data_IF_266275882989
#
_entry.id   IF_266275882989
#
_cell.length_a   1.000
_cell.length_b   1.000
_cell.length_c   1.000
_cell.angle_alpha   90.00
_cell.angle_beta   90.00
_cell.angle_gamma   90.00
#
_symmetry.space_group_name_H-M   'P 1'
#
loop_
_entity.id
_entity.type
_entity.pdbx_description
1 polymer ?
#
# COMPACT_ATOMS: atom_id res chain seq x y z
N UNK A 1 -26.56 6.02 12.78
CA UNK A 1 -25.36 6.37 11.91
C UNK A 1 -25.73 6.11 10.86
N UNK A 2 -25.86 6.61 9.49
CA UNK A 2 -25.77 6.33 8.13
C UNK A 2 -24.73 6.61 7.92
N UNK A 3 -24.61 5.28 7.33
CA UNK A 3 -22.56 5.08 6.42
C UNK A 3 -22.81 6.16 5.52
N UNK A 4 -21.72 7.14 5.73
CA UNK A 4 -21.43 8.06 4.65
C UNK A 4 -20.73 7.27 3.05
N UNK A 5 -21.30 7.17 2.18
CA UNK A 5 -21.04 6.51 0.71
C UNK A 5 -19.35 7.27 0.79
N UNK A 6 -18.96 6.10 -0.01
CA UNK A 6 -17.18 6.37 -0.01
C UNK A 6 -17.24 7.55 -1.00
N UNK A 7 -17.83 7.79 -1.98
CA UNK A 7 -18.05 9.50 -2.87
C UNK A 7 -18.22 10.32 -1.60
N UNK A 8 -18.97 10.68 -0.71
CA UNK A 8 -19.51 11.51 -0.17
C UNK A 8 -17.93 11.71 0.81
N UNK A 9 -17.01 11.17 0.69
CA UNK A 9 -15.73 11.91 1.30
C UNK A 9 -14.52 12.29 0.69
N UNK A 10 -14.53 12.56 -0.68
CA UNK A 10 -13.84 12.50 -1.83
C UNK A 10 -12.31 13.29 -1.50
N UNK A 11 -12.68 13.99 -0.75
CA UNK A 11 -11.58 14.87 -0.29
C UNK A 11 -10.63 14.40 0.70
N UNK A 12 -11.13 13.33 1.72
CA UNK A 12 -10.63 12.68 2.93
C UNK A 12 -9.36 12.04 2.82
N UNK A 13 -8.28 12.71 3.01
CA UNK A 13 -7.18 12.31 3.32
C UNK A 13 -6.92 11.54 4.06
N UNK A 14 -6.58 10.27 3.54
CA UNK A 14 -6.43 9.04 4.93
C UNK A 14 -5.23 9.17 5.45
N UNK A 15 -6.08 8.91 6.91
CA UNK A 15 -4.57 8.60 7.92
C UNK A 15 -4.32 7.46 8.02
N UNK A 16 -2.91 7.06 9.06
CA UNK A 16 -2.31 5.65 8.79
C UNK A 16 -2.94 4.44 9.43
N UNK A 17 -4.19 4.93 9.76
CA UNK A 17 -5.35 3.94 10.32
C UNK A 17 -5.90 3.46 9.43
N UNK A 18 -6.65 4.36 8.20
CA UNK A 18 -7.21 4.00 6.97
C UNK A 18 -6.29 3.26 6.12
N UNK A 19 -4.78 3.55 5.81
CA UNK A 19 -4.02 3.27 4.86
C UNK A 19 -3.97 1.69 5.71
N UNK A 20 -4.19 1.24 7.15
CA UNK A 20 -3.29 -0.09 7.25
C UNK A 20 -5.17 -0.63 7.16
N UNK A 21 -5.69 -0.43 7.22
CA UNK A 21 -7.43 -1.07 7.08
C UNK A 21 -7.45 -1.23 5.72
N UNK A 22 -7.07 -0.15 4.72
CA UNK A 22 -7.45 -0.59 3.08
C UNK A 22 -6.27 -2.08 2.79
N UNK A 23 -4.56 -1.53 3.15
CA UNK A 23 -4.12 -2.97 3.12
C UNK A 23 -4.81 -4.51 3.75
N UNK A 24 -5.67 -4.02 4.93
CA UNK A 24 -6.40 -5.41 5.84
C UNK A 24 -7.02 -5.94 4.85
N UNK A 25 -7.98 -4.78 4.55
CA UNK A 25 -9.32 -5.41 2.94
C UNK A 25 -8.76 -5.95 1.71
N UNK A 26 -7.34 -5.59 1.27
CA UNK A 26 -6.96 -5.58 0.66
C UNK A 26 -6.34 -7.18 0.64
N UNK A 27 -5.83 -7.33 1.24
CA UNK A 27 -4.56 -8.91 1.82
C UNK A 27 -6.29 -9.73 1.85
N UNK A 28 -7.24 -9.52 2.29
CA UNK A 28 -8.37 -10.30 2.20
C UNK A 28 -8.57 -11.00 0.41
N UNK A 29 -8.71 -9.87 -0.39
CA UNK A 29 -8.88 -10.09 -1.47
C UNK A 29 -7.56 -10.54 -2.01
N UNK A 30 -6.46 -10.70 -1.46
CA UNK A 30 -5.27 -11.84 -1.75
C UNK A 30 -3.89 -11.07 -2.05
N UNK A 31 -4.32 -9.79 -2.04
CA UNK A 31 -3.61 -8.66 -2.70
C UNK A 31 -1.74 -9.07 -1.87
N UNK A 32 -0.73 -8.89 -2.54
CA UNK A 32 0.72 -9.10 -1.60
C UNK A 32 0.74 -7.87 -0.67
N UNK A 33 0.04 -7.99 0.36
CA UNK A 33 0.35 -6.75 1.34
C UNK A 33 -0.58 -7.66 2.82
N UNK A 34 0.01 -6.60 3.70
CA UNK A 34 -0.24 -6.90 5.21
C UNK A 34 -0.56 -5.99 5.67
N UNK A 35 -1.98 -5.59 6.74
CA UNK A 35 -2.88 -4.74 7.15
C UNK A 35 -3.28 -5.25 8.54
N UNK A 36 -3.97 -4.19 9.26
CA UNK A 36 -4.64 -4.51 10.74
C UNK A 36 -6.01 -4.26 10.69
N UNK A 37 -7.13 -4.98 11.25
CA UNK A 37 -7.94 -4.80 11.52
C UNK A 37 -8.62 -3.06 11.92
N UNK A 38 -7.95 -2.27 11.85
CA UNK A 38 -8.48 -0.94 12.27
C UNK A 38 -10.14 -0.38 12.51
N UNK A 39 -10.04 0.79 13.15
CA UNK A 39 -11.48 1.38 13.17
C UNK A 39 -11.59 2.06 11.66
N UNK A 40 -12.40 1.43 11.18
CA UNK A 40 -13.23 2.25 9.86
C UNK A 40 -14.35 2.60 9.76
N UNK A 41 -14.17 3.99 9.66
CA UNK A 41 -15.35 5.11 9.26
C UNK A 41 -16.55 4.10 7.75
N UNK A 42 -15.47 3.58 6.66
CA UNK A 42 -16.04 3.18 5.71
C UNK A 42 -16.94 1.80 6.55
N UNK A 43 -18.21 1.08 5.55
CA UNK A 43 -18.62 0.02 5.60
C UNK A 43 -17.33 -0.93 5.08
N UNK A 44 -18.00 -2.51 5.35
CA UNK A 44 -17.36 -3.36 4.27
C UNK A 44 -17.33 -3.09 3.03
N UNK A 45 -16.40 -3.02 2.19
CA UNK A 45 -16.24 -2.49 0.56
C UNK A 45 -16.78 -3.62 -0.38
N UNK A 46 -17.32 -3.66 -1.28
CA UNK A 46 -17.77 -4.86 -2.22
C UNK A 46 -15.41 -4.87 -2.67
N UNK A 47 -15.48 -5.30 -3.50
CA UNK A 47 -13.98 -5.46 -4.42
C UNK A 47 -14.15 -4.52 -5.21
N UNK A 48 -15.14 -3.99 -6.34
CA UNK A 48 -14.91 -2.71 -6.92
C UNK A 48 -14.64 -1.74 -6.33
N UNK A 49 -16.10 -1.35 -5.19
CA UNK A 49 -15.63 -0.35 -4.07
C UNK A 49 -14.23 -0.20 -3.63
N UNK A 50 -13.81 -1.16 -3.02
CA UNK A 50 -12.41 -0.88 -2.50
C UNK A 50 -11.11 -0.73 -3.34
N UNK A 51 -11.36 -0.96 -4.61
CA UNK A 51 -10.15 -0.92 -5.49
C UNK A 51 -10.39 0.32 -6.27
N UNK A 52 -11.55 1.28 -6.35
CA UNK A 52 -11.96 2.57 -6.83
C UNK A 52 -11.42 3.09 -5.46
N UNK A 53 -11.39 2.50 -3.90
CA UNK A 53 -11.19 3.37 -2.71
C UNK A 53 -9.42 3.67 -3.01
N UNK A 54 -8.71 2.29 -3.12
CA UNK A 54 -7.45 2.03 -3.73
C UNK A 54 -6.66 2.96 -4.67
N UNK A 55 -7.46 3.05 -5.79
CA UNK A 55 -7.04 4.04 -6.97
C UNK A 55 -7.08 5.59 -6.58
N UNK A 56 -7.81 6.17 -5.68
CA UNK A 56 -7.62 7.30 -5.13
C UNK A 56 -6.92 7.63 -4.55
N UNK A 57 -6.91 6.66 -3.22
CA UNK A 57 -5.30 6.69 -2.47
C UNK A 57 -4.30 6.32 -2.63
N UNK A 58 -4.12 6.06 -3.66
CA UNK A 58 -2.60 5.74 -4.03
C UNK A 58 -1.50 6.64 -4.53
N UNK A 59 -2.33 7.86 -4.64
CA UNK A 59 -1.54 8.96 -4.38
C UNK A 59 -0.84 9.25 -2.97
N UNK A 60 -1.25 8.90 -1.91
CA UNK A 60 -0.32 8.65 -0.59
C UNK A 60 -0.04 7.76 -0.59
N UNK A 61 0.42 6.69 -0.56
CA UNK A 61 1.08 5.81 -0.15
C UNK A 61 2.01 5.30 -1.66
N UNK A 62 3.07 5.39 -2.29
CA UNK A 62 3.89 4.17 -3.02
C UNK A 62 3.92 3.08 -2.96
N UNK A 63 3.93 2.58 -1.92
CA UNK A 63 3.39 0.92 -1.27
C UNK A 63 2.61 0.40 -2.07
N UNK A 64 1.49 0.84 -2.08
CA UNK A 64 -0.01 1.07 -2.61
C UNK A 64 0.05 0.92 -4.03
N UNK A 65 0.89 1.49 -4.62
CA UNK A 65 0.91 1.69 -6.24
C UNK A 65 1.51 0.36 -6.76
N UNK A 66 2.14 -0.07 -6.00
CA UNK A 66 3.35 -1.77 -6.07
C UNK A 66 2.51 -2.77 -5.62
N UNK A 67 1.63 -2.37 -4.69
CA UNK A 67 0.11 -3.41 -4.08
C UNK A 67 -0.67 -3.86 -5.57
N UNK A 68 -1.44 -2.54 -5.78
CA UNK A 68 -2.04 -2.53 -7.28
C UNK A 68 -2.05 -3.19 -8.20
N UNK A 69 -0.86 -2.68 -8.65
CA UNK A 69 -0.17 -3.51 -9.91
C UNK A 69 0.22 -4.85 -9.84
N UNK A 70 0.69 -5.37 -8.73
CA UNK A 70 0.62 -7.09 -8.71
C UNK A 70 -0.45 -7.44 -8.78
N UNK A 71 -1.44 -7.23 -8.41
CA UNK A 71 -3.03 -7.83 -7.55
C UNK A 71 -3.53 -7.54 -8.96
N UNK A 72 -3.63 -6.48 -9.76
CA UNK A 72 -4.20 -6.23 -10.92
C UNK A 72 -3.85 -7.07 -11.92
N UNK A 73 -2.75 -7.34 -11.86
CA UNK A 73 -1.62 -8.22 -13.16
C UNK A 73 -2.27 -9.39 -13.09
N UNK A 74 -2.74 -10.13 -11.79
CA UNK A 74 -3.14 -11.37 -11.92
C UNK A 74 -4.73 -11.60 -11.98
N UNK A 75 -5.33 -10.70 -10.69
CA UNK A 75 -7.09 -11.01 -10.83
C UNK A 75 -7.70 -10.31 -11.81
N UNK A 76 -7.10 -9.24 -12.78
CA UNK A 76 -8.03 -8.25 -13.39
C UNK A 76 -9.77 -9.00 -13.89
N UNK A 77 -9.36 -10.15 -14.56
CA UNK A 77 -10.33 -11.00 -14.84
C UNK A 77 -11.54 -11.15 -14.24
N UNK A 78 -11.24 -11.36 -12.86
CA UNK A 78 -12.16 -11.07 -12.37
C UNK A 78 -13.12 -10.08 -10.99
N UNK A 79 -12.80 -9.23 -12.15
CA UNK A 79 -13.07 -7.75 -12.06
C UNK A 79 -14.25 -7.35 -13.26
N UNK A 80 -15.67 -6.64 -12.17
CA UNK A 80 -16.32 -6.35 -13.39
C UNK A 80 -16.61 -4.90 -13.95
N UNK A 81 -15.98 -4.28 -14.85
CA UNK A 81 -15.17 -3.19 -15.25
C UNK A 81 -16.39 -2.49 -15.39
N UNK A 82 -17.34 -2.42 -15.75
CA UNK A 82 -18.27 -1.52 -16.08
C UNK A 82 -18.67 -0.78 -14.05
N UNK A 83 -18.58 -2.15 -13.51
CA UNK A 83 -19.15 -1.48 -12.09
C UNK A 83 -17.68 -0.58 -11.31
N UNK A 84 -16.41 -1.22 -11.83
CA UNK A 84 -15.40 -0.68 -11.33
C UNK A 84 -15.43 1.19 -12.48
N UNK A 85 -15.42 0.98 -13.40
CA UNK A 85 -15.29 2.20 -14.34
C UNK A 85 -16.17 3.49 -13.31
N UNK A 86 -17.88 2.53 -13.03
CA UNK A 86 -19.05 3.52 -12.50
C UNK A 86 -18.30 4.28 -10.91
N UNK A 87 -17.21 3.38 -10.27
CA UNK A 87 -16.70 4.19 -9.60
C UNK A 87 -15.69 5.00 -9.42
N UNK A 88 -14.83 4.85 -10.85
CA UNK A 88 -13.91 5.29 -10.90
C UNK A 88 -14.07 6.87 -11.07
N UNK A 89 -15.13 6.85 -12.18
CA UNK A 89 -15.64 8.39 -12.65
C UNK A 89 -15.99 9.27 -11.72
N UNK A 90 -16.21 8.69 -10.03
CA UNK A 90 -16.83 9.30 -8.87
C UNK A 90 -15.39 9.88 -8.33
N UNK A 91 -14.25 9.96 -8.90
CA UNK A 91 -13.26 9.92 -7.74
C UNK A 91 -12.79 11.39 -7.87
N UNK A 92 -11.95 11.77 -7.80
CA UNK A 92 -11.20 12.90 -7.52
C UNK A 92 -10.29 13.26 -8.30
N UNK A 93 -9.43 12.03 -8.71
CA UNK A 93 -8.23 11.70 -9.41
C UNK A 93 -8.52 10.35 -10.24
N UNK A 94 -9.63 10.20 -11.32
CA UNK A 94 -10.09 9.47 -12.27
C UNK A 94 -8.50 8.68 -12.63
N UNK A 95 -7.52 9.51 -13.26
CA UNK A 95 -6.52 9.48 -13.91
C UNK A 95 -5.36 8.32 -12.88
N UNK A 96 -5.68 8.43 -12.20
CA UNK A 96 -4.33 7.48 -11.26
C UNK A 96 -4.79 6.03 -11.84
N UNK A 97 -5.79 5.66 -12.05
CA UNK A 97 -5.85 4.21 -13.30
C UNK A 97 -5.56 4.15 -14.68
N UNK A 98 -4.81 5.41 -15.03
CA UNK A 98 -4.24 5.57 -16.15
C UNK A 98 -2.72 5.31 -16.07
N UNK A 99 -2.21 6.25 -14.43
CA UNK A 99 -0.81 5.85 -14.42
C UNK A 99 -0.31 4.30 -14.11
N UNK A 100 -0.99 3.53 -13.22
CA UNK A 100 -1.58 2.10 -12.90
C UNK A 100 -1.39 1.44 -13.81
N UNK A 101 -2.02 1.15 -15.12
CA UNK A 101 -2.11 0.89 -16.22
C UNK A 101 -1.17 1.01 -17.07
N UNK A 102 -0.68 1.89 -17.27
CA UNK A 102 0.77 2.45 -18.05
C UNK A 102 2.51 1.45 -17.46
N UNK A 103 1.79 1.39 -16.12
CA UNK A 103 3.40 0.28 -15.52
C UNK A 103 2.60 -0.67 -15.89
N UNK A 104 1.49 -1.71 -15.70
CA UNK A 104 0.93 -2.92 -15.65
C UNK A 104 1.48 -3.25 -16.83
N UNK A 105 0.91 -2.56 -18.07
CA UNK A 105 1.48 -2.58 -19.52
C UNK A 105 2.68 -3.38 -20.13
N UNK A 106 3.42 -2.51 -19.24
CA UNK A 106 5.10 -2.76 -19.33
C UNK A 106 5.10 -3.91 -18.37
N UNK A 107 5.00 -4.59 -17.73
CA UNK A 107 5.03 -5.79 -17.29
C UNK A 107 4.55 -7.17 -17.85
N UNK A 108 3.25 -6.91 -18.74
CA UNK A 108 2.01 -8.25 -18.57
C UNK A 108 1.82 -7.90 -20.17
N UNK A 109 2.14 -8.00 -21.31
CA UNK A 109 1.59 -8.17 -22.56
C UNK A 109 0.44 -8.43 -22.88
N UNK A 110 -0.68 -9.39 -21.61
CA UNK A 110 -1.58 -9.63 -22.24
C UNK A 110 -3.04 -8.25 -23.14
N UNK A 111 -3.43 -8.91 -24.01
CA UNK A 111 -3.82 -8.13 -25.17
C UNK A 111 -5.28 -7.60 -23.79
N UNK A 112 -5.73 -9.05 -23.29
CA UNK A 112 -7.16 -8.32 -22.87
C UNK A 112 -7.33 -7.74 -21.49
N UNK A 113 -5.78 -7.93 -20.77
CA UNK A 113 -5.30 -6.94 -19.78
C UNK A 113 -5.36 -5.22 -19.99
N UNK A 114 -4.78 -4.99 -21.65
CA UNK A 114 -4.64 -4.45 -22.04
C UNK A 114 -5.82 -3.03 -22.64
N UNK A 115 -6.83 -4.35 -23.10
CA UNK A 115 -8.39 -3.92 -23.68
C UNK A 115 -8.81 -3.14 -21.67
N UNK A 116 -8.82 -4.12 -20.82
CA UNK A 116 -9.53 -3.98 -19.69
C UNK A 116 -8.91 -2.41 -19.07
N UNK A 117 -7.64 -2.35 -19.05
CA UNK A 117 -7.46 -0.48 -18.49
C UNK A 117 -7.73 0.19 -19.58
N UNK A 118 -7.69 -0.12 -21.19
CA UNK A 118 -8.03 0.86 -22.05
C UNK A 118 -9.60 1.31 -21.60
N UNK A 119 -10.48 0.44 -21.34
CA UNK A 119 -11.84 0.31 -20.99
C UNK A 119 -12.27 1.46 -19.64
N UNK A 120 -11.41 0.94 -19.04
CA UNK A 120 -11.40 1.94 -17.47
C UNK A 120 -11.35 3.40 -17.39
N UNK A 121 -9.94 3.48 -18.83
CA UNK A 121 -9.42 5.26 -18.72
C UNK A 121 -10.10 5.79 -19.94
N UNK A 122 -11.18 5.17 -20.15
CA UNK A 122 -11.57 5.91 -21.78
C UNK A 122 -11.96 7.08 -21.49
N UNK A 123 -12.17 8.14 -22.16
CA UNK A 123 -12.60 9.60 -22.10
C UNK A 123 -12.22 10.47 -20.98
N UNK A 124 -10.83 9.93 -19.90
CA UNK A 124 -10.53 10.52 -18.95
C UNK A 124 -9.71 11.34 -19.66
N UNK A 125 -9.52 12.79 -19.85
CA UNK A 125 -8.45 14.04 -20.30
C UNK A 125 -7.50 14.12 -19.23
N UNK A 126 -6.13 14.36 -19.70
CA UNK A 126 -4.91 14.41 -18.83
C UNK A 126 -5.06 15.73 -18.07
N UNK A 127 -4.42 15.74 -16.54
CA UNK A 127 -4.78 16.38 -15.57
C UNK A 127 -4.02 17.53 -15.73
N UNK A 128 -3.74 19.06 -15.19
CA UNK A 128 -2.57 20.11 -14.75
C UNK A 128 -2.04 18.94 -14.23
N UNK A 129 -0.55 19.45 -14.60
CA UNK A 129 0.29 18.70 -13.77
C UNK A 129 0.81 19.05 -12.52
N UNK A 130 0.71 18.44 -11.77
CA UNK A 130 0.61 18.03 -10.60
C UNK A 130 1.46 16.53 -9.88
N UNK A 131 1.81 16.78 -8.29
CA UNK A 131 2.47 15.65 -7.69
C UNK A 131 2.05 14.75 -7.71
N UNK A 132 2.58 13.32 -7.80
CA UNK A 132 1.34 12.23 -8.27
C UNK A 132 1.32 11.72 -7.11
N UNK A 133 2.35 11.65 -5.87
CA UNK A 133 2.17 11.30 -4.58
C UNK A 133 2.22 12.21 -3.56
N UNK A 134 0.66 12.71 -3.26
CA UNK A 134 0.85 13.54 -2.24
C UNK A 134 1.55 14.07 -0.95
N UNK A 135 2.41 14.79 -0.60
CA UNK A 135 3.14 14.87 0.76
C UNK A 135 4.17 14.06 0.52
N UNK A 136 4.35 13.08 0.13
CA UNK A 136 5.82 12.28 0.18
C UNK A 136 6.82 13.53 -0.25
N UNK A 137 6.84 14.36 -0.95
CA UNK A 137 8.10 15.40 -1.06
C UNK A 137 7.20 16.75 -0.38
N UNK A 138 7.98 17.34 0.37
CA UNK A 138 7.99 19.18 0.01
C UNK A 138 8.04 19.90 -1.13
N UNK A 139 6.53 20.51 -1.23
CA UNK A 139 7.18 21.26 -1.91
C UNK A 139 8.55 22.12 -2.58
N UNK A 140 9.26 22.78 -3.40
CA UNK A 140 10.28 23.29 -3.79
C UNK A 140 11.48 22.03 -2.46
N UNK A 141 11.04 21.12 -2.83
CA UNK A 141 12.64 20.37 -2.61
C UNK A 141 12.94 19.73 -3.46
N UNK A 142 14.45 18.99 -3.91
CA UNK A 142 15.21 18.74 -4.58
C UNK A 142 14.53 17.54 -5.36
N UNK A 143 13.78 16.97 -4.74
CA UNK A 143 13.10 15.70 -5.33
C UNK A 143 11.96 16.04 -5.76
N UNK A 144 11.10 17.13 -5.37
CA UNK A 144 10.13 17.80 -6.50
C UNK A 144 10.10 18.28 -7.17
N UNK A 145 11.36 18.76 -7.36
CA UNK A 145 11.86 19.43 -9.05
C UNK A 145 12.26 18.29 -9.68
N UNK A 146 13.17 17.40 -8.68
CA UNK A 146 13.82 16.44 -10.14
C UNK A 146 12.29 15.56 -10.69
N UNK A 147 10.90 15.83 -10.13
CA UNK A 147 9.78 15.10 -10.68
C UNK A 147 9.48 15.85 -11.40
N UNK A 148 9.40 17.38 -10.90
CA UNK A 148 9.05 18.40 -12.05
C UNK A 148 9.88 18.42 -13.85
N UNK A 149 10.91 18.07 -13.77
CA UNK A 149 12.20 17.82 -14.67
C UNK A 149 12.36 16.45 -15.26
N UNK A 150 11.93 15.33 -14.56
CA UNK A 150 11.98 14.04 -15.29
C UNK A 150 11.18 12.72 -14.82
N UNK A 151 9.94 13.49 -14.98
CA UNK A 151 9.14 12.71 -14.31
C UNK A 151 8.56 11.76 -15.66
N UNK A 152 8.63 9.92 -14.90
CA UNK A 152 8.28 9.04 -15.30
C UNK A 152 7.10 9.45 -16.53
N UNK A 153 7.61 8.84 -18.02
CA UNK A 153 6.65 8.63 -18.85
C UNK A 153 4.28 8.43 -18.53
N UNK A 154 4.85 7.62 -17.86
CA UNK A 154 3.80 6.76 -16.99
C UNK A 154 2.93 7.22 -15.80
N UNK A 155 3.53 8.53 -15.76
CA UNK A 155 3.22 9.83 -15.00
C UNK A 155 2.69 11.02 -15.96
N UNK A 156 3.45 11.36 -16.43
CA UNK A 156 3.38 12.65 -17.49
C UNK A 156 1.71 12.49 -18.53
N UNK A 157 2.24 10.94 -18.78
CA UNK A 157 0.86 10.78 -19.33
C UNK A 157 -0.38 11.28 -19.27
N UNK A 158 -0.37 11.11 -17.81
CA UNK A 158 -1.82 11.26 -17.65
C UNK A 158 -2.27 12.68 -16.61
N UNK A 159 -0.66 13.92 -16.49
CA UNK A 159 -1.29 14.84 -16.35
C UNK A 159 -0.12 15.33 -14.53
N UNK A 160 0.39 13.88 -14.17
CA UNK A 160 1.07 13.70 -13.22
C UNK A 160 2.81 13.70 -12.79
N UNK A 161 3.25 14.52 -11.99
CA UNK A 161 4.78 14.38 -12.35
C UNK A 161 4.59 13.19 -10.92
N UNK A 162 5.80 12.26 -11.11
CA UNK A 162 6.35 11.45 -10.40
C UNK A 162 8.16 10.73 -11.09
N UNK A 163 8.77 10.21 -10.22
CA UNK A 163 9.95 9.52 -10.03
C UNK A 163 9.85 8.03 -9.38
N UNK A 164 9.27 8.00 -8.85
CA UNK A 164 9.22 6.79 -7.86
C UNK A 164 8.87 5.56 -9.05
N UNK A 165 9.31 4.35 -8.93
CA UNK A 165 9.40 3.07 -9.83
C UNK A 165 8.28 2.34 -8.73
N UNK A 166 7.12 1.87 -9.24
CA UNK A 166 6.73 0.68 -8.44
C UNK A 166 7.88 -0.43 -8.24
N UNK A 167 8.08 -0.98 -6.78
CA UNK A 167 8.73 -2.12 -6.94
C UNK A 167 7.89 -3.66 -7.20
N UNK A 168 8.41 -4.16 -8.11
CA UNK A 168 7.25 -5.16 -8.81
C UNK A 168 8.42 -5.86 -9.15
N UNK A 169 8.52 -6.81 -7.61
CA UNK A 169 9.49 -8.49 -7.74
C UNK A 169 8.28 -9.00 -8.14
N UNK A 170 8.44 -9.80 -9.24
CA UNK A 170 7.25 -11.30 -9.93
C UNK A 170 8.24 -12.33 -9.62
N UNK A 171 9.68 -12.16 -8.76
CA UNK A 171 9.99 -13.51 -8.39
C UNK A 171 9.74 -13.99 -6.91
N UNK A 172 10.04 -13.17 -6.44
CA UNK A 172 9.54 -13.27 -4.45
C UNK A 172 8.49 -13.26 -4.31
N UNK A 173 7.82 -14.30 -3.66
CA UNK A 173 6.66 -13.71 -2.90
C UNK A 173 6.55 -12.67 -1.52
N UNK A 174 7.40 -12.01 -1.84
CA UNK A 174 7.28 -10.70 -0.87
C UNK A 174 5.94 -9.85 -0.47
N UNK A 175 5.71 -9.90 0.52
CA UNK A 175 4.39 -9.25 0.99
C UNK A 175 5.25 -7.67 0.59
N UNK A 176 4.40 -6.57 -0.27
CA UNK A 176 4.71 -5.65 -0.21
C UNK A 176 4.30 -4.98 1.60
N UNK A 177 4.85 -3.77 1.86
CA UNK A 177 4.17 -3.11 3.01
C UNK A 177 4.84 -3.47 4.64
N UNK A 178 5.35 -5.13 4.05
CA UNK A 178 6.45 -5.09 5.22
C UNK A 178 7.35 -4.02 5.80
N UNK A 179 7.47 -4.16 6.68
CA UNK A 179 8.00 -2.65 7.65
C UNK A 179 9.74 -3.23 6.82
N UNK A 180 10.17 -2.17 6.78
CA UNK A 180 12.07 -2.54 6.53
C UNK A 180 12.62 -3.00 7.98
N UNK A 181 13.82 -4.07 7.73
CA UNK A 181 14.99 -4.79 8.71
C UNK A 181 15.62 -3.58 9.84
N UNK A 182 15.72 -2.20 9.20
CA UNK A 182 15.76 -0.82 9.99
C UNK A 182 14.89 -0.49 10.47
N UNK A 183 13.57 0.12 10.21
CA UNK A 183 12.74 -0.21 11.04
C UNK A 183 12.16 -0.27 11.85
N UNK A 184 12.34 -2.02 11.81
CA UNK A 184 11.36 -3.31 12.45
C UNK A 184 12.74 -3.16 13.75
N UNK A 185 14.39 -3.00 13.43
CA UNK A 185 15.37 -2.98 14.59
C UNK A 185 14.89 -1.84 15.31
N UNK A 186 14.25 -0.62 14.48
CA UNK A 186 14.42 0.57 15.70
C UNK A 186 12.70 0.72 16.62
N UNK A 187 11.51 -0.16 15.86
CA UNK A 187 10.73 -0.45 16.69
C UNK A 187 10.67 -1.49 17.86
N UNK A 188 12.00 -2.71 17.75
CA UNK A 188 11.85 -3.38 18.90
C UNK A 188 13.34 -3.15 19.97
N UNK A 189 14.26 -2.01 19.10
CA UNK A 189 14.93 -1.06 20.23
C UNK A 189 14.37 -0.67 21.22
N UNK A 190 13.31 0.28 20.96
CA UNK A 190 12.35 0.80 21.85
C UNK A 190 11.40 0.54 22.94
N UNK A 191 10.54 -0.79 21.79
CA UNK A 191 10.17 -1.83 22.76
C UNK A 191 11.04 -2.38 23.73
N UNK A 192 11.99 -2.83 23.61
CA UNK A 192 13.00 -3.22 24.97
C UNK A 192 13.50 -1.89 25.65
N UNK A 193 13.64 -0.64 25.46
CA UNK A 193 14.30 0.46 26.25
C UNK A 193 12.79 0.48 27.27
N UNK A 194 11.41 0.64 26.55
CA UNK A 194 10.24 1.20 27.41
C UNK A 194 9.81 -0.35 28.20
N UNK A 195 10.03 -1.52 27.99
CA UNK A 195 9.34 -2.73 28.54
C UNK A 195 10.78 -3.18 28.84
N UNK A 196 12.01 -3.49 28.82
CA UNK A 196 12.64 -4.17 29.38
C UNK A 196 12.82 -6.05 28.67
N UNK A 197 11.24 -6.65 28.41
CA UNK A 197 11.03 -7.68 27.62
C UNK A 197 10.25 -7.49 26.71
N UNK A 198 10.20 -8.56 25.81
CA UNK A 198 9.42 -8.37 24.57
C UNK A 198 9.02 -9.58 24.41
N UNK A 199 7.50 -10.24 24.02
CA UNK A 199 7.15 -11.22 23.60
C UNK A 199 7.12 -11.36 22.24
N UNK A 200 6.76 -12.25 21.69
CA UNK A 200 6.69 -12.60 20.35
C UNK A 200 5.39 -11.79 19.63
N UNK A 201 4.33 -11.71 20.29
CA UNK A 201 2.92 -11.36 20.02
C UNK A 201 2.70 -9.42 20.69
N UNK A 202 3.38 -9.62 21.36
CA UNK A 202 3.90 -7.52 21.43
C UNK A 202 4.52 -7.43 20.50
N UNK A 203 5.74 -7.95 20.07
CA UNK A 203 6.86 -7.30 18.96
C UNK A 203 5.72 -7.32 17.25
N UNK A 204 4.85 -8.46 17.28
CA UNK A 204 4.23 -8.58 16.33
C UNK A 204 3.12 -7.48 16.09
N UNK A 205 2.32 -7.69 17.34
CA UNK A 205 1.34 -6.19 17.42
C UNK A 205 1.64 -4.38 17.08
N UNK A 206 3.24 -4.61 17.67
CA UNK A 206 4.20 -3.15 17.24
C UNK A 206 4.33 -3.03 15.98
N UNK A 207 4.37 -4.06 15.52
CA UNK A 207 4.74 -3.83 13.90
C UNK A 207 3.62 -4.42 12.72
N UNK A 208 2.58 -3.98 13.57
CA UNK A 208 1.09 -4.19 12.90
C UNK A 208 0.80 -5.54 11.91
N UNK A 209 1.63 -6.34 12.87
CA UNK A 209 1.44 -7.87 11.91
C UNK A 209 2.16 -7.54 10.70
N UNK A 210 2.45 -6.77 10.63
CA UNK A 210 3.62 -6.82 9.17
C UNK A 210 4.25 -7.54 8.57
N UNK A 211 4.73 -8.87 9.12
CA UNK A 211 5.55 -9.71 8.86
C UNK A 211 5.37 -10.85 9.80
N UNK A 212 5.77 -12.10 8.42
CA UNK A 212 5.46 -13.83 9.89
C UNK A 212 5.98 -13.66 10.74
N UNK A 213 5.47 -14.86 11.28
CA UNK A 213 6.03 -15.18 12.79
C UNK A 213 7.15 -16.05 13.07
N UNK A 214 7.63 -16.56 11.83
CA UNK A 214 9.26 -16.87 10.99
C UNK A 214 10.17 -15.83 11.27
N UNK A 215 9.58 -14.46 10.62
CA UNK A 215 10.42 -13.58 10.55
C UNK A 215 10.73 -12.50 11.47
N UNK A 216 9.62 -13.01 12.45
CA UNK A 216 9.04 -12.40 13.73
C UNK A 216 10.81 -12.78 14.65
N UNK A 217 10.80 -13.82 14.79
CA UNK A 217 11.78 -15.02 15.40
C UNK A 217 12.94 -14.80 14.87
N UNK A 218 12.88 -14.76 13.70
CA UNK A 218 14.44 -14.31 13.24
C UNK A 218 15.02 -12.68 13.79
N UNK A 219 13.95 -12.12 13.62
CA UNK A 219 14.20 -10.18 13.50
C UNK A 219 14.95 -10.67 15.67
N UNK A 220 14.17 -10.88 16.39
CA UNK A 220 13.98 -11.17 18.12
C UNK A 220 15.41 -12.08 18.25
N UNK A 221 15.71 -13.04 16.98
CA UNK A 221 16.89 -13.66 17.33
C UNK A 221 18.37 -12.92 16.50
N UNK A 222 18.14 -12.20 16.04
CA UNK A 222 19.14 -11.40 15.48
C UNK A 222 19.46 -9.99 15.41
N UNK A 223 18.88 -9.32 15.76
CA UNK A 223 18.40 -8.37 15.82
C UNK A 223 19.50 -7.37 17.03
N UNK A 224 19.44 -7.99 18.34
CA UNK A 224 20.03 -8.16 19.32
C UNK A 224 20.39 -9.45 20.12
N UNK A 225 21.79 -9.01 21.06
CA UNK A 225 22.10 -10.55 21.87
C UNK A 225 20.48 -10.59 23.11
N UNK A 226 20.04 -10.95 22.04
CA UNK A 226 18.35 -11.35 23.42
C UNK A 226 18.82 -12.88 23.80
N UNK A 227 18.27 -13.22 24.81
CA UNK A 227 17.98 -14.35 25.69
C UNK A 227 16.59 -14.50 26.03
N UNK A 228 15.96 -15.80 25.13
CA UNK A 228 14.81 -15.81 25.43
C UNK A 228 14.79 -17.01 27.17
N UNK A 229 13.58 -15.99 27.65
CA UNK A 229 12.78 -16.59 28.86
C UNK A 229 11.69 -17.19 28.55
N UNK A 230 11.61 -18.72 29.26
CA UNK A 230 10.31 -18.74 29.40
C UNK A 230 10.07 -20.20 28.58
N UNK A 231 9.22 -20.88 28.54
CA UNK A 231 8.14 -21.92 27.48
C UNK A 231 6.93 -21.44 27.46
N UNK A 232 6.66 -21.66 26.16
CA UNK A 232 5.29 -21.35 25.63
C UNK A 232 4.53 -20.07 25.48
N UNK A 233 3.52 -19.82 25.99
CA UNK A 233 2.77 -18.47 25.26
C UNK A 233 3.14 -17.23 26.36
N UNK A 234 4.30 -17.92 27.32
CA UNK A 234 4.61 -16.52 28.53
C UNK A 234 5.95 -16.38 28.27
N UNK A 235 6.45 -17.47 27.23
CA UNK A 235 8.29 -16.84 26.78
C UNK A 235 8.38 -15.33 26.46
N UNK A 236 9.21 -14.96 26.83
CA UNK A 236 9.78 -13.39 26.30
C UNK A 236 10.95 -13.43 26.34
N UNK A 237 11.45 -12.29 25.67
CA UNK A 237 13.07 -11.99 25.01
C UNK A 237 13.77 -10.62 25.84
N UNK A 238 14.77 -10.66 26.49
CA UNK A 238 15.34 -10.03 27.51
C UNK A 238 16.58 -9.45 26.75
N UNK A 239 17.40 -7.93 27.18
CA UNK A 239 18.39 -8.22 26.97
C UNK A 239 19.63 -8.94 27.79
N UNK A 240 20.76 -9.76 27.40
CA UNK A 240 21.50 -9.88 28.13
C UNK A 240 22.63 -8.87 29.17
N UNK A 241 22.10 -9.19 30.21
CA UNK A 241 22.89 -8.05 31.33
C UNK A 241 24.20 -8.20 31.33
#
# INVERSE_FOLDING_TARGET
>A
MTSKMLWENKSHVPTENDLMRLYFELAQLGAPCVGAKAHWQFKPLKKEELLALSFEWVRYDPRLLSILIIYLKDHYSGLNPYALRQLITKNDSPQTVGVIGEFIKQINQDPELKFFFDYLIQGFSQKNHELFFVGLHPVGSKKSEMAAMKSLKEYSKWGFLGIEKPIVDLTTKKTIGSYEASYRKRVLKNLLNRNKKVSLSFYLDAIHNSISRQQALYDLKHFFSLKLMGKGRGAYWTKQS
#
